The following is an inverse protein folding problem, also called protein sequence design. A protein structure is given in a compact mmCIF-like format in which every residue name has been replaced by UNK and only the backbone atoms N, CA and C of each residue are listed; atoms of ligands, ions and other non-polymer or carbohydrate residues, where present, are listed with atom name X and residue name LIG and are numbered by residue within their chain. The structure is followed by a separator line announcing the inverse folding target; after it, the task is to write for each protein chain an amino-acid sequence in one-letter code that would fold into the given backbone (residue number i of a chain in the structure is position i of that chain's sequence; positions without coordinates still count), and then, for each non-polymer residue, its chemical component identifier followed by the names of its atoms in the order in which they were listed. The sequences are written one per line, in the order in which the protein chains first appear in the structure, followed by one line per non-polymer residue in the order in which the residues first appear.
data_IF_818060935206
#
_entry.id   IF_818060935206
#
_cell.length_a   1.000
_cell.length_b   1.000
_cell.length_c   1.000
_cell.angle_alpha   90.00
_cell.angle_beta   90.00
_cell.angle_gamma   90.00
#
_symmetry.space_group_name_H-M   'P 1'
#
loop_
_entity.id
_entity.type
_entity.pdbx_description
1 polymer ?
#
# COMPACT_ATOMS: atom_id res chain seq x y z
N UNK A 1 8.54 -1.17 -20.22
CA UNK A 1 8.00 -1.89 -20.70
C UNK A 1 7.31 -2.81 -20.12
N UNK A 2 7.03 -2.85 -18.54
CA UNK A 2 6.04 -3.45 -17.66
C UNK A 2 4.49 -2.66 -18.57
N UNK A 3 4.50 -1.33 -18.29
CA UNK A 3 3.17 -0.30 -18.72
C UNK A 3 2.76 -0.37 -19.60
N UNK A 4 3.95 -1.28 -21.04
CA UNK A 4 3.38 -1.19 -22.60
C UNK A 4 3.02 -2.59 -22.55
N UNK A 5 3.35 -4.10 -21.73
CA UNK A 5 3.02 -5.52 -21.65
C UNK A 5 1.82 -4.99 -20.93
N UNK A 6 1.29 -4.45 -19.79
CA UNK A 6 0.04 -4.16 -19.11
C UNK A 6 -0.73 -4.01 -19.98
N UNK A 7 -0.92 -2.77 -21.22
CA UNK A 7 -1.82 -2.19 -22.64
C UNK A 7 -1.94 -3.56 -23.19
N UNK A 8 -0.64 -3.80 -23.67
CA UNK A 8 -1.11 -5.29 -24.60
C UNK A 8 -1.73 -6.63 -24.09
N UNK A 9 -1.94 -7.01 -22.89
CA UNK A 9 -2.79 -7.83 -22.27
C UNK A 9 -3.78 -7.69 -21.22
N UNK A 10 -4.20 -6.64 -21.80
CA UNK A 10 -5.56 -6.12 -20.40
C UNK A 10 -6.66 -7.47 -20.31
N UNK A 11 -6.56 -8.95 -20.47
CA UNK A 11 -7.35 -9.56 -19.89
C UNK A 11 -6.46 -10.70 -18.92
N UNK A 12 -5.06 -10.41 -18.49
CA UNK A 12 -4.25 -11.01 -17.77
C UNK A 12 -4.11 -10.62 -16.58
N UNK A 13 -4.06 -11.53 -15.52
CA UNK A 13 -3.81 -10.78 -14.05
C UNK A 13 -2.63 -10.06 -13.66
N UNK A 14 -2.26 -8.79 -13.69
CA UNK A 14 -0.65 -8.62 -13.15
C UNK A 14 -0.46 -7.90 -12.33
N UNK A 15 0.22 -8.47 -11.15
CA UNK A 15 0.25 -7.71 -10.32
C UNK A 15 1.41 -7.01 -10.12
N UNK A 16 1.64 -5.81 -9.97
CA UNK A 16 2.74 -5.00 -9.75
C UNK A 16 3.42 -4.22 -7.99
N UNK A 17 4.35 -4.87 -7.55
CA UNK A 17 4.80 -4.42 -6.47
C UNK A 17 5.55 -3.43 -6.47
N UNK A 18 6.43 -2.20 -5.93
CA UNK A 18 7.38 -1.36 -5.65
C UNK A 18 6.66 -0.31 -5.08
N UNK A 19 7.69 0.42 -4.63
CA UNK A 19 7.34 1.89 -4.17
C UNK A 19 6.64 2.88 -4.98
N UNK A 20 7.02 2.91 -6.48
CA UNK A 20 6.32 3.77 -7.18
C UNK A 20 5.03 3.08 -7.77
N UNK A 21 4.87 1.97 -7.63
CA UNK A 21 3.70 1.22 -8.55
C UNK A 21 2.29 1.82 -8.37
N UNK A 22 2.34 2.60 -7.64
CA UNK A 22 0.34 2.75 -7.31
C UNK A 22 1.15 4.51 -8.18
N UNK A 23 2.06 4.61 -9.14
CA UNK A 23 1.57 5.66 -10.16
C UNK A 23 1.80 5.23 -11.13
N UNK A 24 1.23 3.66 -11.32
CA UNK A 24 0.91 3.08 -12.73
C UNK A 24 -0.48 2.97 -13.40
N UNK A 25 -1.02 2.98 -14.18
CA UNK A 25 -2.04 2.75 -14.62
C UNK A 25 -2.50 1.67 -14.41
N UNK A 26 -3.06 1.08 -13.46
CA UNK A 26 -3.86 0.30 -12.79
C UNK A 26 -5.68 -0.26 -12.81
N UNK A 27 -5.61 -1.13 -12.64
CA UNK A 27 -7.00 -1.25 -12.24
C UNK A 27 -7.72 -1.19 -10.51
N UNK A 28 -6.78 -1.20 -9.86
CA UNK A 28 -7.17 -1.05 -8.39
C UNK A 28 -6.00 -0.96 -7.62
N UNK A 29 -5.30 -0.59 -6.63
CA UNK A 29 -4.52 -0.38 -5.75
C UNK A 29 -4.67 -0.60 -4.37
N UNK A 30 -3.63 -1.69 -3.48
CA UNK A 30 -3.17 -1.97 -2.20
C UNK A 30 -2.46 -1.42 -1.60
N UNK A 31 -2.65 -0.34 -0.68
CA UNK A 31 -1.58 -0.35 -0.12
C UNK A 31 -1.12 -0.90 1.43
N UNK A 32 0.08 -1.41 1.20
CA UNK A 32 0.24 -1.86 2.97
C UNK A 32 1.23 -1.11 3.80
N UNK A 33 0.43 -0.28 4.45
CA UNK A 33 0.77 0.33 5.82
C UNK A 33 1.60 -0.76 6.63
N UNK A 34 2.47 0.40 7.36
CA UNK A 34 2.99 -0.14 8.66
C UNK A 34 3.71 0.62 9.44
N UNK A 35 3.10 -0.08 10.91
CA UNK A 35 3.29 1.29 12.01
C UNK A 35 4.97 1.74 12.25
N UNK A 36 4.85 3.29 12.51
CA UNK A 36 6.27 3.81 12.34
C UNK A 36 7.30 2.62 13.11
N UNK A 37 7.13 2.39 14.39
CA UNK A 37 8.16 1.76 14.83
C UNK A 37 8.49 0.58 14.17
N UNK A 38 7.54 -0.33 14.09
CA UNK A 38 7.99 -1.69 13.19
C UNK A 38 8.39 -1.25 11.71
N UNK A 39 7.85 -0.26 11.30
CA UNK A 39 8.61 0.18 9.77
C UNK A 39 10.05 0.47 9.92
N UNK A 40 10.40 1.16 11.29
CA UNK A 40 11.82 1.54 11.82
C UNK A 40 12.62 0.28 11.90
N UNK A 41 11.82 -0.89 12.60
CA UNK A 41 12.62 -1.88 13.38
C UNK A 41 13.44 -2.66 11.78
N UNK A 42 12.46 -2.74 10.92
CA UNK A 42 12.40 -3.42 9.83
C UNK A 42 13.69 -2.58 8.56
N UNK A 43 13.73 -1.26 8.66
CA UNK A 43 14.09 -0.79 7.91
C UNK A 43 16.20 -0.77 8.53
N UNK A 44 15.76 -1.10 9.92
CA UNK A 44 17.44 -0.71 10.14
C UNK A 44 17.79 -1.54 10.76
N UNK A 45 17.03 -2.83 10.48
CA UNK A 45 17.39 -4.75 9.82
C UNK A 45 18.41 -4.76 8.95
N UNK A 46 17.47 -3.81 7.78
CA UNK A 46 18.28 -3.66 6.17
C UNK A 46 19.53 -3.28 6.16
N UNK A 47 20.37 -2.43 7.37
CA UNK A 47 21.28 -1.63 7.90
C UNK A 47 20.93 -0.33 6.61
N UNK A 48 19.96 0.18 6.50
CA UNK A 48 19.54 1.79 6.07
C UNK A 48 20.23 2.83 6.51
N UNK A 49 20.72 3.68 5.86
CA UNK A 49 21.39 4.92 6.93
C UNK A 49 19.50 5.40 7.58
N UNK A 50 20.41 5.96 8.98
CA UNK A 50 19.31 6.89 10.06
C UNK A 50 18.20 7.79 8.57
N UNK A 51 19.05 8.61 7.94
CA UNK A 51 18.47 9.99 7.04
C UNK A 51 16.89 8.75 6.08
N UNK A 52 17.67 8.07 5.43
CA UNK A 52 16.90 7.14 4.64
C UNK A 52 15.72 6.20 5.90
N UNK A 53 15.64 5.95 6.86
CA UNK A 53 15.28 5.22 7.72
C UNK A 53 13.63 6.40 8.43
N UNK A 54 14.84 7.84 8.73
CA UNK A 54 13.36 8.97 9.25
C UNK A 54 12.49 9.18 8.05
N UNK A 55 13.11 9.43 6.80
CA UNK A 55 12.31 10.16 5.58
C UNK A 55 10.98 8.80 5.29
N UNK A 56 11.85 7.51 5.35
CA UNK A 56 10.54 6.64 5.12
C UNK A 56 9.85 6.50 6.12
N UNK A 57 9.76 6.56 7.48
CA UNK A 57 9.22 6.74 8.68
C UNK A 57 7.97 7.95 8.59
N UNK A 58 8.69 9.08 8.54
CA UNK A 58 7.97 9.94 8.22
C UNK A 58 6.93 10.18 6.68
N UNK A 59 7.41 9.42 5.63
CA UNK A 59 6.23 9.15 4.31
C UNK A 59 5.50 8.43 4.72
N UNK A 60 5.69 7.43 6.02
CA UNK A 60 4.61 6.77 6.22
C UNK A 60 2.95 7.23 7.10
N UNK A 61 4.15 8.32 8.09
CA UNK A 61 3.27 8.58 9.03
C UNK A 61 2.11 9.41 8.35
N UNK A 62 2.50 10.65 7.34
CA UNK A 62 1.58 11.47 6.61
C UNK A 62 1.00 10.71 5.46
N UNK A 63 0.73 9.34 5.44
CA UNK A 63 0.15 8.30 4.77
C UNK A 63 0.24 9.12 3.45
N UNK A 64 1.11 9.07 2.67
CA UNK A 64 1.74 10.23 1.16
C UNK A 64 1.44 8.80 0.01
N UNK A 65 1.57 8.10 0.32
CA UNK A 65 0.74 7.19 -0.96
C UNK A 65 -0.64 7.37 -0.96
N UNK A 66 -1.17 7.99 -0.04
CA UNK A 66 -2.72 8.14 -1.16
C UNK A 66 -2.66 9.31 -1.41
N UNK A 67 -2.05 10.28 -0.44
CA UNK A 67 -1.31 11.31 -1.24
C UNK A 67 -1.18 11.83 -2.95
N UNK A 68 -0.20 10.84 -3.40
CA UNK A 68 0.07 10.91 -4.72
C UNK A 68 -0.59 9.93 -5.57
N UNK A 69 -1.61 9.36 -5.29
CA UNK A 69 -3.01 8.07 -5.89
C UNK A 69 -3.61 8.85 -6.41
N UNK A 70 -3.67 8.14 -7.75
CA UNK A 70 -4.82 8.47 -8.49
C UNK A 70 -6.22 8.05 -8.16
N UNK A 71 -7.11 9.01 -7.61
CA UNK A 71 -8.67 8.98 -6.77
C UNK A 71 -9.76 8.54 -7.72
N UNK A 72 -9.56 8.54 -8.76
CA UNK A 72 -10.48 7.37 -9.91
C UNK A 72 -10.21 6.03 -9.49
N UNK A 73 -9.10 5.53 -8.87
CA UNK A 73 -9.02 3.97 -9.26
C UNK A 73 -9.63 3.42 -7.83
N UNK A 74 -9.98 2.40 -7.94
CA UNK A 74 -10.31 1.61 -6.15
C UNK A 74 -9.03 1.26 -5.13
N UNK A 75 -9.30 1.54 -3.88
CA UNK A 75 -8.05 1.39 -3.06
C UNK A 75 -8.78 0.76 -1.87
N UNK A 76 -7.79 -0.22 -0.98
CA UNK A 76 -7.53 -0.53 -0.82
C UNK A 76 -6.22 -0.44 0.52
N UNK A 77 -6.42 -0.55 1.42
CA UNK A 77 -5.36 -0.26 2.69
C UNK A 77 -5.20 -1.22 3.55
N UNK A 78 -4.23 -2.02 4.33
CA UNK A 78 -4.10 -2.99 5.81
C UNK A 78 -3.10 -2.30 6.22
N UNK A 79 -3.30 -2.82 7.41
CA UNK A 79 -1.76 -2.83 8.42
C UNK A 79 -0.82 -3.83 8.58
N UNK A 80 0.07 -3.92 7.67
CA UNK A 80 1.04 -4.65 7.44
C UNK A 80 1.98 -5.30 8.65
N UNK A 81 1.63 -4.47 9.68
CA UNK A 81 2.27 -4.90 10.71
C UNK A 81 1.50 -5.44 12.18
N UNK A 82 0.10 -5.74 11.94
CA UNK A 82 -0.67 -6.46 12.77
C UNK A 82 -1.60 -7.47 12.21
N UNK A 83 -1.45 -7.36 10.63
CA UNK A 83 -2.32 -8.31 9.89
C UNK A 83 -1.29 -9.23 9.31
N UNK A 84 -1.96 -10.97 9.47
CA UNK A 84 -1.10 -11.77 8.99
C UNK A 84 -1.11 -11.72 7.27
N UNK A 85 -0.42 -12.88 6.58
CA UNK A 85 -0.14 -12.45 5.30
C UNK A 85 -1.57 -13.03 5.00
N UNK A 86 -2.17 -14.24 5.54
CA UNK A 86 -3.20 -14.66 4.90
C UNK A 86 -4.63 -14.09 4.90
N UNK A 87 -4.51 -13.78 6.03
CA UNK A 87 -5.50 -12.24 6.26
C UNK A 87 -6.16 -11.40 5.55
N UNK A 88 -4.59 -10.42 5.16
CA UNK A 88 -4.30 -9.32 4.10
C UNK A 88 -4.91 -10.33 2.61
N UNK A 89 -4.32 -11.07 2.47
CA UNK A 89 -4.35 -11.85 0.84
C UNK A 89 -6.26 -12.55 1.10
N UNK A 90 -6.75 -13.05 1.55
CA UNK A 90 -8.06 -12.97 1.72
C UNK A 90 -9.01 -12.00 1.90
N UNK A 91 -8.57 -10.88 2.55
CA UNK A 91 -9.52 -10.22 2.58
C UNK A 91 -9.11 -9.03 1.01
N UNK A 92 -8.32 -9.22 0.15
CA UNK A 92 -8.01 -9.03 -0.86
C UNK A 92 -8.36 -9.51 -2.32
N UNK A 93 -8.98 -11.12 -2.11
CA UNK A 93 -9.61 -11.95 -2.59
C UNK A 93 -11.35 -11.52 -2.80
N UNK A 94 -11.70 -11.51 -1.64
CA UNK A 94 -12.95 -10.61 -0.85
C UNK A 94 -13.53 -9.53 -1.40
N UNK A 95 -12.91 -8.70 -1.78
CA UNK A 95 -12.41 -7.22 -2.17
C UNK A 95 -12.88 -7.28 -3.97
N UNK A 96 -11.71 -8.32 -4.30
CA UNK A 96 -11.87 -8.33 -5.71
C UNK A 96 -12.89 -9.33 -6.41
N UNK A 97 -13.70 -9.93 -5.74
CA UNK A 97 -15.23 -10.52 -5.83
C UNK A 97 -15.91 -10.12 -5.96
N UNK A 98 -16.03 -9.08 -4.85
CA UNK A 98 -17.00 -7.84 -4.53
C UNK A 98 -17.37 -6.91 -5.23
N UNK A 99 -16.61 -7.06 -6.48
CA UNK A 99 -16.40 -5.59 -7.52
C UNK A 99 -16.25 -4.75 -6.79
N UNK A 100 -14.64 -4.49 -6.03
CA UNK A 100 -13.95 -3.17 -5.46
C UNK A 100 -14.79 -2.64 -4.59
N UNK A 101 -16.12 -3.28 -3.80
CA UNK A 101 -16.53 -2.93 -2.91
C UNK A 101 -16.05 -3.12 -1.12
N UNK A 102 -15.50 -1.92 -0.80
CA UNK A 102 -16.23 -0.61 -0.71
C UNK A 102 -14.99 -0.04 -1.79
N UNK A 103 -15.50 0.99 -2.49
CA UNK A 103 -14.20 1.35 -3.47
C UNK A 103 -13.10 1.73 -2.37
N UNK A 104 -13.31 2.24 -1.63
CA UNK A 104 -11.96 2.90 -1.03
C UNK A 104 -12.64 2.70 0.49
N UNK A 105 -11.70 2.66 1.69
CA UNK A 105 -11.92 3.11 2.97
C UNK A 105 -12.68 4.00 3.91
N UNK A 106 -13.18 4.02 4.40
CA UNK A 106 -14.36 4.93 4.83
C UNK A 106 -12.75 5.94 5.93
N UNK A 107 -12.16 5.44 6.01
CA UNK A 107 -11.11 6.58 7.24
C UNK A 107 -9.87 5.47 6.51
N UNK A 108 -9.30 6.47 6.45
CA UNK A 108 -7.52 6.23 6.74
C UNK A 108 -6.93 5.63 7.65
N UNK A 109 -5.98 4.83 7.80
CA UNK A 109 -5.14 4.83 8.71
C UNK A 109 -4.60 6.06 8.74
N UNK A 110 -4.48 6.76 10.29
CA UNK A 110 -3.88 7.52 11.04
C UNK A 110 -2.87 7.01 12.31
N UNK A 111 -1.49 7.10 11.96
CA UNK A 111 -0.61 6.74 13.18
C UNK A 111 -1.07 7.81 14.52
N UNK A 112 -0.69 8.55 14.22
CA UNK A 112 -0.83 10.07 14.67
C UNK A 112 -1.71 10.00 15.92
N UNK A 113 -3.04 9.56 15.41
CA UNK A 113 -4.83 9.68 15.95
C UNK A 113 -4.61 8.32 17.09
N UNK A 114 -3.94 7.35 16.30
CA UNK A 114 -3.85 5.26 16.75
C UNK A 114 -2.67 6.18 18.42
N UNK A 115 -1.87 6.79 18.51
CA UNK A 115 -0.72 7.22 19.42
C UNK A 115 0.43 6.26 19.10
N UNK A 116 0.67 5.83 17.90
CA UNK A 116 1.75 5.13 17.26
C UNK A 116 3.18 6.21 16.68
N UNK A 117 3.08 7.22 16.76
CA UNK A 117 4.02 7.89 16.60
C UNK A 117 5.59 8.04 17.45
#
# INVERSE_FOLDING_TARGET
QIHSEWKNNPIKSIVIDGHLSHLLPVDCVVILRCSPSVLRKRLTGRSYAEQKISGNVDWEILGSAWAEMDDTVPAIEFDSSSDGVETVFQRIMDWLADDFKPRRPLRLIDWIERGEV
#
